data_IF_019907954888
#
_entry.id   IF_019907954888
#
_cell.length_a   1.000
_cell.length_b   1.000
_cell.length_c   1.000
_cell.angle_alpha   90.00
_cell.angle_beta   90.00
_cell.angle_gamma   90.00
#
_symmetry.space_group_name_H-M   'P 1'
#
loop_
_entity.id
_entity.type
_entity.pdbx_description
1 polymer ?
#
# COMPACT_ATOMS: atom_id res chain seq x y z
N UNK A 1 -17.05 -14.32 5.36
CA UNK A 1 -16.47 -14.00 4.99
C UNK A 1 -15.18 -14.30 4.67
N UNK A 2 -14.88 -14.37 3.36
CA UNK A 2 -13.90 -14.71 3.49
C UNK A 2 -12.59 -13.69 3.42
N UNK A 3 -11.55 -14.39 3.90
CA UNK A 3 -10.52 -12.93 3.55
C UNK A 3 -9.77 -13.47 2.17
N UNK A 4 -9.92 -12.63 1.42
CA UNK A 4 -9.17 -12.58 0.27
C UNK A 4 -7.47 -12.22 0.19
N UNK A 5 -6.99 -13.30 0.17
CA UNK A 5 -5.39 -12.64 0.53
C UNK A 5 -4.82 -13.21 -1.07
N UNK A 6 -4.00 -11.86 -1.65
CA UNK A 6 -3.29 -11.85 -3.02
C UNK A 6 -1.84 -11.90 -2.93
N UNK A 7 -1.42 -12.99 -3.89
CA UNK A 7 -0.15 -12.93 -4.00
C UNK A 7 0.30 -11.33 -4.85
N UNK A 8 1.67 -11.07 -4.65
CA UNK A 8 2.18 -9.90 -5.42
C UNK A 8 1.87 -9.51 -6.62
N UNK A 9 2.04 -10.59 -7.54
CA UNK A 9 1.73 -10.71 -8.51
C UNK A 9 0.43 -10.15 -8.83
N UNK A 10 -0.95 -10.96 -7.85
CA UNK A 10 -2.11 -10.42 -8.34
C UNK A 10 -2.45 -9.09 -8.44
N UNK A 11 -1.70 -8.26 -7.17
CA UNK A 11 -2.08 -7.19 -6.61
C UNK A 11 -1.35 -6.06 -7.72
N UNK A 12 0.11 -6.59 -8.66
CA UNK A 12 0.42 -5.87 -9.00
C UNK A 12 -0.58 -5.88 -10.72
N UNK A 13 -1.10 -7.05 -10.82
CA UNK A 13 -1.80 -6.98 -11.85
C UNK A 13 -2.97 -5.74 -11.69
N UNK A 14 -3.54 -6.28 -10.44
CA UNK A 14 -4.73 -5.41 -10.41
C UNK A 14 -4.25 -3.63 -10.36
N UNK A 15 -3.48 -3.28 -9.83
CA UNK A 15 -3.05 -2.12 -9.87
C UNK A 15 -2.21 -1.39 -11.04
N UNK A 16 -1.85 -2.52 -11.76
CA UNK A 16 -1.28 -2.36 -13.27
C UNK A 16 0.00 -1.72 -13.20
N UNK A 17 1.06 -2.22 -12.51
CA UNK A 17 2.24 -1.97 -12.27
C UNK A 17 3.26 -3.17 -12.22
N UNK A 18 4.50 -3.06 -12.08
CA UNK A 18 5.09 -4.30 -12.14
C UNK A 18 5.81 -4.80 -10.55
N UNK A 19 5.70 -5.82 -10.73
CA UNK A 19 5.53 -6.54 -8.98
C UNK A 19 7.45 -5.71 -8.34
N UNK A 20 7.78 -5.36 -8.62
CA UNK A 20 9.07 -4.57 -7.76
C UNK A 20 8.64 -3.13 -7.31
N UNK A 21 7.65 -2.82 -7.94
CA UNK A 21 7.22 -1.59 -8.07
C UNK A 21 6.30 -1.34 -6.71
N UNK A 22 5.91 -2.03 -6.14
CA UNK A 22 4.88 -2.09 -5.26
C UNK A 22 5.57 -2.55 -4.15
N UNK A 23 6.88 -3.28 -4.53
CA UNK A 23 7.98 -3.70 -3.14
C UNK A 23 8.48 -2.48 -2.94
N UNK A 24 9.08 -1.58 -3.93
CA UNK A 24 9.57 -0.48 -3.78
C UNK A 24 8.69 0.64 -2.61
N UNK A 25 7.36 0.49 -2.94
CA UNK A 25 6.16 1.75 -2.52
C UNK A 25 6.64 1.39 -1.29
N UNK A 26 6.24 -0.22 -1.31
CA UNK A 26 5.68 -0.77 0.30
C UNK A 26 7.33 -0.32 1.31
N UNK A 27 8.41 -0.61 0.94
CA UNK A 27 9.75 -0.09 1.37
C UNK A 27 9.74 1.65 1.97
N UNK A 28 9.74 2.34 0.39
CA UNK A 28 9.85 3.33 0.73
C UNK A 28 8.74 4.43 1.79
N UNK A 29 7.52 3.39 1.44
CA UNK A 29 6.19 4.49 2.20
C UNK A 29 5.83 3.55 3.58
N UNK A 30 6.57 2.60 4.20
CA UNK A 30 6.62 2.03 5.41
C UNK A 30 5.36 1.85 4.99
N UNK A 31 4.63 1.05 4.33
CA UNK A 31 3.30 0.25 4.55
C UNK A 31 3.36 -0.98 5.26
N UNK A 32 2.32 -1.08 5.75
CA UNK A 32 2.39 -2.48 6.82
C UNK A 32 1.49 -3.21 6.10
N UNK A 33 2.05 -4.68 5.48
CA UNK A 33 2.02 -5.79 4.79
C UNK A 33 1.87 -7.11 6.01
N UNK A 34 0.82 -7.82 5.81
CA UNK A 34 0.62 -9.05 6.78
C UNK A 34 1.76 -10.03 5.89
N UNK A 35 1.92 -10.88 6.94
CA UNK A 35 3.04 -12.37 6.17
C UNK A 35 1.71 -13.14 6.74
N UNK A 36 1.77 -14.34 6.01
CA UNK A 36 1.46 -15.60 6.36
C UNK A 36 1.82 -16.41 7.26
N UNK A 37 2.06 -17.66 7.94
CA UNK A 37 2.31 -18.39 8.64
C UNK A 37 3.64 -18.84 8.54
N UNK A 38 4.00 -19.27 7.24
CA UNK A 38 5.52 -19.32 6.58
C UNK A 38 6.34 -18.15 6.30
N UNK A 39 5.81 -16.72 6.54
CA UNK A 39 6.59 -15.71 6.62
C UNK A 39 6.72 -15.05 5.22
N UNK A 40 5.65 -15.19 4.09
CA UNK A 40 5.51 -14.86 3.02
C UNK A 40 4.58 -13.26 2.67
N UNK A 41 4.95 -12.75 2.61
CA UNK A 41 3.96 -11.14 2.12
C UNK A 41 2.72 -11.97 1.83
N UNK A 42 1.61 -11.28 2.07
CA UNK A 42 0.46 -11.30 1.28
C UNK A 42 0.15 -9.92 1.13
N UNK A 43 -1.31 -10.14 0.24
CA UNK A 43 -1.65 -8.42 0.30
C UNK A 43 -3.51 -9.17 0.91
N UNK A 44 -3.54 -7.58 1.05
CA UNK A 44 -5.02 -7.95 1.39
C UNK A 44 -5.80 -6.82 -0.06
N UNK A 45 -7.47 -6.48 0.55
CA UNK A 45 -7.93 -5.65 -0.02
C UNK A 45 -7.51 -4.70 0.08
N UNK A 46 -7.40 -3.86 1.36
CA UNK A 46 -6.92 -2.71 1.88
C UNK A 46 -5.64 -2.05 1.55
N UNK A 47 -5.03 -3.11 1.53
CA UNK A 47 -3.72 -2.82 0.60
C UNK A 47 -3.74 -2.79 -0.39
N UNK A 48 -4.31 -3.43 -1.46
CA UNK A 48 -4.39 -3.03 -2.91
C UNK A 48 -5.04 -1.73 -3.24
N UNK A 49 -6.14 -1.25 -2.51
CA UNK A 49 -6.51 0.15 -2.57
C UNK A 49 -5.67 1.30 -2.20
N UNK A 50 -4.56 0.95 -0.99
CA UNK A 50 -3.53 1.99 -0.46
C UNK A 50 -3.00 2.13 -1.65
N UNK A 51 -2.01 0.77 -2.56
CA UNK A 51 -1.61 1.00 -3.58
C UNK A 51 -2.40 1.77 -4.80
N UNK A 52 -3.33 1.63 -5.15
CA UNK A 52 -4.26 2.02 -6.44
C UNK A 52 -4.21 3.70 -5.37
N UNK A 53 -4.40 4.11 -4.85
CA UNK A 53 -4.17 5.51 -3.72
C UNK A 53 -2.76 6.04 -4.24
N UNK A 54 -1.88 5.75 -4.03
CA UNK A 54 -0.55 5.65 -4.87
C UNK A 54 -0.14 6.22 -5.93
N UNK A 55 -0.53 4.85 -6.69
CA UNK A 55 -0.31 4.69 -8.32
C UNK A 55 -0.97 6.31 -8.68
N UNK A 56 -2.05 6.91 -8.68
CA UNK A 56 -3.10 8.06 -8.55
C UNK A 56 -2.24 9.33 -7.94
N UNK A 57 -1.15 9.29 -6.83
CA UNK A 57 -0.50 10.73 -6.46
C UNK A 57 0.66 10.90 -7.49
N UNK A 58 1.19 9.37 -7.39
CA UNK A 58 1.91 9.20 -8.38
C UNK A 58 1.99 9.67 -9.77
N UNK A 59 0.75 10.01 -9.96
CA UNK A 59 0.50 10.22 -11.58
C UNK A 59 0.13 11.53 -11.40
N UNK A 60 -0.22 12.24 -10.28
CA UNK A 60 -0.74 13.68 -10.03
C UNK A 60 0.37 14.30 -10.07
N UNK A 61 1.98 13.59 -10.20
CA UNK A 61 3.05 14.35 -9.93
C UNK A 61 3.72 14.51 -8.19
N UNK A 62 2.88 13.55 -7.45
CA UNK A 62 3.71 14.11 -6.12
C UNK A 62 4.81 12.82 -5.82
N UNK A 63 5.85 13.33 -5.08
CA UNK A 63 6.36 12.49 -5.14
C UNK A 63 6.65 11.55 -3.37
N UNK A 64 7.26 10.26 -3.69
CA UNK A 64 7.19 9.69 -2.79
C UNK A 64 7.32 9.92 -1.52
N UNK A 65 7.83 11.08 -0.76
CA UNK A 65 8.07 11.25 0.22
C UNK A 65 6.68 12.18 0.53
N UNK A 66 5.93 12.89 -0.51
CA UNK A 66 4.65 13.52 0.50
C UNK A 66 3.99 12.34 0.09
N UNK A 67 3.96 11.58 -0.71
CA UNK A 67 2.95 10.70 -0.59
C UNK A 67 2.82 9.40 1.05
N UNK A 68 3.90 9.57 1.02
CA UNK A 68 4.75 8.59 2.66
C UNK A 68 3.46 9.54 3.42
N UNK A 69 3.83 10.69 3.75
CA UNK A 69 2.98 11.71 4.82
C UNK A 69 1.28 11.82 4.74
N UNK A 70 0.81 11.57 3.67
CA UNK A 70 -0.28 11.46 3.10
C UNK A 70 -0.89 10.30 3.82
N UNK A 71 -0.68 8.99 3.17
CA UNK A 71 -0.63 8.08 3.20
C UNK A 71 -0.65 8.07 4.73
N UNK A 72 0.30 8.52 5.61
CA UNK A 72 0.29 8.16 7.12
C UNK A 72 -0.70 8.84 8.41
N UNK A 73 -0.87 10.04 7.32
CA UNK A 73 -2.03 11.08 7.60
C UNK A 73 -3.08 11.04 7.74
N UNK A 74 -3.75 9.57 6.80
CA UNK A 74 -5.17 9.51 7.12
C UNK A 74 -5.41 8.02 7.98
N UNK A 75 -4.48 8.05 8.85
CA UNK A 75 -5.03 7.21 9.28
C UNK A 75 -5.48 7.62 10.96
N UNK A 76 -6.24 7.28 11.36
CA UNK A 76 -7.09 7.78 12.43
C UNK A 76 -6.32 7.75 13.27
N UNK A 77 -5.22 7.62 13.78
CA UNK A 77 -4.73 8.26 14.97
C UNK A 77 -4.15 9.54 14.44
N UNK A 78 -3.29 9.81 13.32
CA UNK A 78 -2.81 10.71 12.99
C UNK A 78 -4.09 11.59 12.88
N UNK A 79 -5.20 11.67 13.06
CA UNK A 79 -6.05 12.42 12.77
C UNK A 79 -6.52 13.00 14.50
N UNK A 80 -6.37 11.85 14.95
CA UNK A 80 -6.85 12.26 16.54
C UNK A 80 -5.91 13.39 17.21
N UNK A 81 -4.75 12.76 16.89
CA UNK A 81 -3.22 14.24 17.68
C UNK A 81 -3.67 15.14 16.77
N UNK A 82 -4.57 16.15 16.01
CA UNK A 82 -4.36 17.27 15.51
C UNK A 82 -4.88 17.94 16.42
N UNK A 83 -5.68 17.19 17.24
CA UNK A 83 -6.96 17.70 17.82
C UNK A 83 -6.45 18.68 18.85
#
# INVERSE_FOLDING_TARGET
>A
MEKVRYMISDAANIVNVESHVLRYWEDELELNVPRNELGHRYYTKENIQEFQRIKELKEQGYQLKAIRMIVHNMSPDAQEEVG
#
